data_IF_125325005896
#
_entry.id   IF_125325005896
#
_cell.length_a   1.000
_cell.length_b   1.000
_cell.length_c   1.000
_cell.angle_alpha   90.00
_cell.angle_beta   90.00
_cell.angle_gamma   90.00
#
_symmetry.space_group_name_H-M   'P 1'
#
loop_
_entity.id
_entity.type
_entity.pdbx_description
1 polymer ?
#
# COMPACT_ATOMS: atom_id res chain seq x y z
N UNK A 1 41.70 -58.68 37.01
CA UNK A 1 42.13 -58.66 35.78
C UNK A 1 41.02 -58.28 34.53
N UNK A 2 40.73 -57.13 33.85
CA UNK A 2 39.91 -56.90 32.76
C UNK A 2 40.38 -57.61 31.35
N UNK A 3 39.57 -58.07 30.92
CA UNK A 3 40.06 -57.85 29.32
C UNK A 3 38.19 -58.15 29.00
N UNK A 4 37.71 -57.25 27.70
CA UNK A 4 36.59 -57.77 26.99
C UNK A 4 37.47 -58.59 25.97
N UNK A 5 36.17 -59.40 25.19
CA UNK A 5 36.82 -59.63 23.95
C UNK A 5 34.93 -59.90 22.68
N UNK A 6 34.74 -59.02 21.74
CA UNK A 6 33.75 -59.14 21.06
C UNK A 6 33.70 -60.61 20.43
N UNK A 7 32.79 -61.00 19.51
CA UNK A 7 31.79 -60.27 18.66
C UNK A 7 31.13 -61.38 18.21
N UNK A 8 29.25 -61.47 18.31
CA UNK A 8 28.72 -62.00 17.39
C UNK A 8 28.08 -61.49 16.30
N UNK A 9 27.93 -61.70 14.79
CA UNK A 9 27.41 -61.09 13.68
C UNK A 9 25.97 -61.23 13.38
N UNK A 10 25.41 -60.03 12.99
CA UNK A 10 24.22 -60.76 12.01
C UNK A 10 22.78 -59.54 12.32
N UNK A 11 23.09 -58.69 10.81
CA UNK A 11 22.13 -57.93 10.57
C UNK A 11 20.58 -58.41 10.22
N UNK A 12 19.74 -57.56 10.58
CA UNK A 12 18.45 -56.79 9.38
C UNK A 12 17.30 -56.55 9.96
N UNK A 13 17.13 -55.46 9.36
CA UNK A 13 15.47 -54.76 9.39
C UNK A 13 14.43 -54.92 10.15
N UNK A 14 13.67 -53.32 10.74
CA UNK A 14 13.64 -52.30 10.06
C UNK A 14 13.28 -51.08 11.25
N UNK A 15 14.02 -49.96 10.63
CA UNK A 15 13.92 -48.49 11.13
C UNK A 15 13.28 -48.16 10.01
N UNK A 16 11.25 -48.25 10.55
CA UNK A 16 10.36 -47.40 9.87
C UNK A 16 10.97 -45.96 9.74
N UNK A 17 11.46 -45.19 9.05
CA UNK A 17 11.71 -44.19 9.17
C UNK A 17 10.35 -43.48 8.08
N UNK A 18 9.58 -42.73 9.73
CA UNK A 18 8.72 -41.61 9.37
C UNK A 18 9.34 -40.52 8.52
N UNK A 19 9.23 -40.23 7.31
CA UNK A 19 9.90 -38.85 6.04
C UNK A 19 8.21 -38.39 6.65
N UNK A 20 8.99 -37.19 8.10
CA UNK A 20 7.71 -36.20 7.95
C UNK A 20 8.47 -35.31 6.75
N UNK A 21 7.28 -35.03 5.58
CA UNK A 21 7.47 -34.45 4.64
C UNK A 21 7.23 -33.00 5.54
N UNK A 22 8.58 -32.31 5.57
CA UNK A 22 8.51 -30.97 6.18
C UNK A 22 7.99 -30.55 4.65
N UNK A 23 6.81 -29.80 4.48
CA UNK A 23 6.20 -29.27 3.23
C UNK A 23 5.95 -27.88 4.02
N UNK A 24 7.56 -27.09 3.49
CA UNK A 24 8.06 -26.01 3.86
C UNK A 24 6.86 -24.94 2.76
N UNK A 25 5.85 -25.08 3.08
CA UNK A 25 5.30 -23.67 2.54
C UNK A 25 5.57 -22.92 2.43
N UNK A 26 6.87 -22.38 1.22
CA UNK A 26 7.00 -21.01 0.99
C UNK A 26 6.08 -20.11 0.54
N UNK A 27 6.31 -19.21 1.48
CA UNK A 27 5.60 -17.81 1.64
C UNK A 27 5.34 -17.50 0.25
N UNK A 28 3.95 -17.62 -0.61
CA UNK A 28 4.16 -16.92 -2.03
C UNK A 28 4.21 -15.58 -1.91
N UNK A 29 5.85 -15.67 -3.07
CA UNK A 29 5.78 -14.00 -3.60
C UNK A 29 5.31 -13.01 -3.46
N UNK A 30 5.13 -12.03 -3.01
CA UNK A 30 4.50 -10.69 -3.20
C UNK A 30 4.31 -10.59 -4.64
N UNK A 31 3.35 -10.36 -4.99
CA UNK A 31 3.12 -10.35 -6.91
C UNK A 31 2.70 -8.56 -6.78
N UNK A 32 3.93 -8.27 -7.74
CA UNK A 32 4.04 -7.01 -8.32
C UNK A 32 2.91 -6.45 -9.14
N UNK A 33 2.23 -5.44 -9.02
CA UNK A 33 1.08 -5.07 -10.04
C UNK A 33 1.74 -5.09 -11.85
N UNK A 34 0.70 -5.60 -12.26
CA UNK A 34 1.64 -5.62 -13.59
C UNK A 34 0.77 -4.16 -14.76
N UNK A 35 1.48 -3.94 -15.85
CA UNK A 35 0.87 -3.07 -17.19
C UNK A 35 -0.63 -3.09 -17.31
N UNK A 36 -0.85 -1.83 -17.99
CA UNK A 36 -2.00 -1.85 -18.32
C UNK A 36 -2.44 -2.61 -19.48
N UNK A 37 -3.83 -3.60 -19.19
CA UNK A 37 -4.20 -3.94 -20.45
C UNK A 37 -5.59 -3.34 -21.27
N UNK A 38 -6.24 -2.70 -20.65
CA UNK A 38 -7.19 -2.21 -21.12
C UNK A 38 -7.44 -0.64 -20.65
N UNK A 39 -8.40 0.23 -21.01
CA UNK A 39 -8.01 1.67 -20.54
C UNK A 39 -9.90 2.39 -20.97
N UNK A 40 -10.65 2.01 -19.98
CA UNK A 40 -12.08 2.67 -19.95
C UNK A 40 -12.61 4.11 -19.37
N UNK A 41 -12.63 5.21 -20.06
CA UNK A 41 -13.34 6.59 -19.67
C UNK A 41 -14.50 6.22 -19.08
N UNK A 42 -15.29 6.62 -17.43
CA UNK A 42 -16.34 6.08 -17.14
C UNK A 42 -17.06 7.88 -17.06
N UNK A 43 -18.16 7.88 -17.33
CA UNK A 43 -18.73 9.39 -16.75
C UNK A 43 -20.00 9.23 -16.51
N UNK A 44 -19.69 10.17 -15.40
CA UNK A 44 -20.52 9.81 -14.13
C UNK A 44 -22.19 10.74 -14.69
N UNK A 45 -23.50 10.30 -14.44
CA UNK A 45 -24.49 10.50 -15.44
C UNK A 45 -24.96 11.64 -14.81
N UNK A 46 -24.84 11.90 -13.57
CA UNK A 46 -25.75 13.18 -12.41
C UNK A 46 -24.79 14.47 -12.24
N UNK A 47 -23.36 14.16 -12.79
CA UNK A 47 -22.37 15.45 -12.44
C UNK A 47 -21.17 15.55 -13.76
N UNK A 48 -21.62 14.59 -14.93
CA UNK A 48 -20.78 14.13 -15.62
C UNK A 48 -19.58 14.81 -15.54
N UNK A 49 -18.72 14.27 -14.11
CA UNK A 49 -17.68 14.37 -13.85
C UNK A 49 -17.12 12.69 -14.28
N UNK A 50 -15.77 12.41 -15.00
CA UNK A 50 -15.08 10.95 -15.66
C UNK A 50 -14.51 10.91 -14.90
N UNK A 51 -13.77 9.53 -14.27
CA UNK A 51 -13.12 8.91 -13.73
C UNK A 51 -12.49 7.85 -14.94
N UNK A 52 -11.04 7.46 -14.99
CA UNK A 52 -10.65 6.26 -15.64
C UNK A 52 -10.38 5.22 -15.12
N UNK A 53 -11.13 3.86 -15.31
CA UNK A 53 -10.72 2.74 -15.24
C UNK A 53 -9.77 2.07 -15.91
N UNK A 54 -8.63 1.23 -15.54
CA UNK A 54 -7.43 0.70 -16.34
C UNK A 54 -7.56 -0.98 -15.94
N UNK A 55 -7.73 -1.72 -16.61
CA UNK A 55 -7.58 -2.77 -16.63
C UNK A 55 -5.82 -3.37 -16.09
N UNK A 56 -5.67 -4.34 -15.47
CA UNK A 56 -4.37 -4.46 -15.02
C UNK A 56 -4.16 -6.21 -15.81
N UNK A 57 -2.57 -5.97 -16.52
CA UNK A 57 -2.01 -7.50 -16.67
C UNK A 57 -1.93 -8.84 -16.10
N UNK A 58 -2.29 -8.01 -14.67
CA UNK A 58 -1.79 -9.39 -13.30
C UNK A 58 -3.04 -9.79 -12.96
N UNK A 59 -4.38 -9.24 -13.65
CA UNK A 59 -5.63 -9.42 -13.01
C UNK A 59 -6.06 -8.37 -12.29
N UNK A 60 -7.20 -7.97 -12.30
CA UNK A 60 -7.85 -6.79 -11.38
C UNK A 60 -7.51 -5.45 -12.30
N UNK A 61 -8.04 -4.27 -12.13
CA UNK A 61 -8.08 -3.00 -12.82
C UNK A 61 -7.88 -1.97 -11.60
N UNK A 62 -7.29 -1.29 -11.84
CA UNK A 62 -7.37 0.32 -11.31
C UNK A 62 -8.07 1.37 -11.44
N UNK A 63 -8.60 2.16 -10.91
CA UNK A 63 -9.53 3.28 -11.10
C UNK A 63 -8.99 4.65 -10.39
N UNK A 64 -8.75 5.32 -11.16
CA UNK A 64 -8.46 6.92 -11.06
C UNK A 64 -9.67 7.98 -11.20
N UNK A 65 -9.67 8.85 -10.45
CA UNK A 65 -11.09 9.07 -10.35
C UNK A 65 -10.72 10.63 -9.53
N UNK A 66 -10.71 11.65 -10.39
CA UNK A 66 -10.38 13.36 -9.61
C UNK A 66 -12.26 13.86 -9.09
N UNK A 67 -12.22 13.51 -7.84
CA UNK A 67 -13.24 13.85 -7.49
C UNK A 67 -13.59 15.98 -7.34
N UNK A 68 -12.24 16.18 -7.58
CA UNK A 68 -11.96 17.72 -7.16
C UNK A 68 -10.88 17.83 -7.82
N UNK A 69 -10.37 19.73 -8.18
CA UNK A 69 -9.34 19.75 -8.85
C UNK A 69 -8.22 19.23 -8.42
N UNK A 70 -8.38 19.43 -6.69
CA UNK A 70 -7.36 18.86 -6.21
C UNK A 70 -7.58 17.90 -5.48
N UNK A 71 -8.52 17.12 -5.60
CA UNK A 71 -8.64 15.94 -4.61
C UNK A 71 -8.72 14.29 -5.99
N UNK A 72 -8.46 13.34 -5.81
CA UNK A 72 -7.98 12.39 -6.73
C UNK A 72 -7.98 10.91 -5.68
N UNK A 73 -8.95 9.90 -5.95
CA UNK A 73 -9.22 8.98 -5.45
C UNK A 73 -8.64 7.52 -6.50
N UNK A 74 -7.32 7.05 -5.66
CA UNK A 74 -6.52 6.02 -6.58
C UNK A 74 -7.46 4.91 -6.03
N UNK A 75 -8.10 3.48 -6.88
CA UNK A 75 -8.50 2.67 -6.33
C UNK A 75 -8.18 1.08 -6.88
N UNK A 76 -7.36 0.27 -6.27
CA UNK A 76 -7.17 -0.69 -6.74
C UNK A 76 -7.91 -2.41 -6.09
N UNK A 77 -8.32 -2.84 -7.24
CA UNK A 77 -8.84 -4.09 -7.07
C UNK A 77 -8.80 -5.38 -7.93
N UNK A 78 -8.80 -6.43 -7.39
CA UNK A 78 -9.32 -7.58 -7.40
C UNK A 78 -9.48 -8.69 -8.28
N UNK A 79 -11.11 -8.56 -7.48
CA UNK A 79 -12.48 -9.45 -7.61
C UNK A 79 -13.50 -8.40 -7.74
N UNK A 80 -13.81 -8.72 -9.06
CA UNK A 80 -15.46 -8.44 -9.26
C UNK A 80 -16.34 -7.77 -8.84
N UNK A 81 -16.18 -6.77 -7.61
CA UNK A 81 -16.76 -6.21 -6.70
C UNK A 81 -16.38 -4.62 -6.61
N UNK A 82 -16.69 -3.63 -7.54
CA UNK A 82 -16.58 -2.61 -7.56
C UNK A 82 -17.05 -1.25 -6.49
N UNK A 83 -17.73 -2.20 -5.75
CA UNK A 83 -18.36 -1.13 -4.62
C UNK A 83 -18.26 -1.94 -3.41
N UNK A 84 -17.05 -1.46 -2.65
CA UNK A 84 -16.55 -1.42 -1.17
C UNK A 84 -17.60 -0.60 -0.55
N UNK A 85 -17.63 -0.56 0.75
CA UNK A 85 -17.99 0.19 1.84
C UNK A 85 -16.93 1.26 1.92
N UNK A 86 -17.48 2.77 1.48
CA UNK A 86 -16.79 3.52 2.04
C UNK A 86 -16.69 4.51 3.29
N UNK A 87 -15.92 3.96 4.54
CA UNK A 87 -16.24 3.78 5.67
C UNK A 87 -15.93 5.10 6.20
N UNK A 88 -15.23 5.62 5.43
CA UNK A 88 -14.31 7.14 6.03
C UNK A 88 -14.97 7.90 5.32
N UNK A 89 -15.44 8.14 3.84
CA UNK A 89 -15.75 9.10 3.06
C UNK A 89 -17.39 9.58 2.97
N UNK A 90 -17.67 10.40 3.10
CA UNK A 90 -19.16 11.43 3.61
C UNK A 90 -20.13 11.56 2.34
N UNK A 91 -19.25 11.67 0.94
CA UNK A 91 -19.74 12.52 -0.46
C UNK A 91 -19.40 11.04 -1.59
N UNK A 92 -19.91 10.58 -2.04
CA UNK A 92 -19.96 9.86 -3.06
C UNK A 92 -19.41 10.47 -4.72
N UNK A 93 -18.91 10.06 -5.38
CA UNK A 93 -18.96 10.85 -6.64
C UNK A 93 -19.71 11.65 -7.74
N UNK A 94 -20.71 11.02 -7.55
CA UNK A 94 -22.01 11.33 -8.04
C UNK A 94 -22.36 13.03 -7.27
N UNK A 95 -22.06 13.25 -6.01
CA UNK A 95 -22.14 14.35 -5.00
C UNK A 95 -21.60 15.27 -5.07
N UNK A 96 -20.38 15.36 -5.87
CA UNK A 96 -19.17 16.42 -6.12
C UNK A 96 -19.74 17.41 -7.04
N UNK A 97 -19.42 18.32 -7.09
CA UNK A 97 -19.65 19.63 -8.28
C UNK A 97 -18.59 19.27 -9.43
N UNK A 98 -19.07 19.60 -10.68
CA UNK A 98 -18.43 19.20 -11.73
C UNK A 98 -17.08 20.37 -11.95
N UNK A 99 -16.13 19.72 -12.71
CA UNK A 99 -15.50 20.29 -12.78
C UNK A 99 -14.39 20.33 -14.33
N UNK A 100 -13.68 21.51 -14.64
CA UNK A 100 -12.75 21.06 -15.69
C UNK A 100 -11.66 19.94 -15.75
N UNK A 101 -11.50 18.93 -16.51
CA UNK A 101 -10.30 18.31 -16.78
C UNK A 101 -10.50 17.94 -18.48
N UNK A 102 -8.56 17.50 -18.84
CA UNK A 102 -8.81 16.40 -19.84
C UNK A 102 -8.41 15.72 -19.83
N UNK A 103 -8.88 14.44 -20.64
CA UNK A 103 -7.78 12.80 -20.60
C UNK A 103 -7.15 12.91 -21.77
N UNK A 104 -5.66 12.24 -21.76
CA UNK A 104 -4.70 12.28 -22.80
C UNK A 104 -4.35 11.15 -22.46
N UNK A 105 -4.22 10.20 -23.79
CA UNK A 105 -3.50 8.94 -23.70
C UNK A 105 -1.87 9.59 -24.99
N UNK A 106 -0.94 9.08 -24.52
CA UNK A 106 0.41 9.61 -24.39
C UNK A 106 1.32 8.65 -24.92
N UNK A 107 0.26 7.32 -25.30
CA UNK A 107 1.05 5.95 -25.25
C UNK A 107 1.29 5.32 -24.05
N UNK A 108 2.45 5.88 -23.73
CA UNK A 108 3.11 5.13 -22.23
C UNK A 108 2.61 5.77 -21.30
N UNK A 109 2.12 6.76 -21.29
CA UNK A 109 1.63 7.64 -19.86
C UNK A 109 0.27 7.86 -20.27
N UNK A 110 -0.87 7.50 -19.63
CA UNK A 110 -2.28 8.16 -19.48
C UNK A 110 -2.03 9.44 -18.54
N UNK A 111 -3.01 10.81 -18.83
CA UNK A 111 -3.11 12.11 -18.42
C UNK A 111 -4.10 12.54 -18.11
N UNK A 112 -4.34 12.74 -16.76
CA UNK A 112 -5.75 13.35 -16.19
C UNK A 112 -4.94 14.84 -15.73
N UNK A 113 -5.98 15.86 -16.43
CA UNK A 113 -5.24 16.71 -16.05
C UNK A 113 -6.33 18.11 -15.26
N UNK A 114 -6.23 18.45 -14.52
CA UNK A 114 -7.48 19.16 -13.27
C UNK A 114 -6.57 20.83 -13.80
N UNK A 115 -7.46 21.63 -13.09
CA UNK A 115 -7.27 22.58 -12.65
C UNK A 115 -5.76 23.23 -11.86
N UNK A 116 -5.28 22.25 -10.98
CA UNK A 116 -4.76 22.36 -10.00
C UNK A 116 -3.65 21.24 -9.86
N UNK A 117 -3.96 20.32 -10.52
CA UNK A 117 -3.15 18.81 -11.05
C UNK A 117 -2.69 18.53 -11.82
N UNK A 118 -1.56 18.06 -12.43
CA UNK A 118 -1.69 16.62 -13.00
C UNK A 118 -1.64 15.50 -12.67
N UNK A 119 -1.94 14.25 -13.09
CA UNK A 119 -1.92 12.86 -12.92
C UNK A 119 -1.37 12.20 -14.34
N UNK A 120 0.00 11.65 -13.77
CA UNK A 120 0.69 10.69 -14.59
C UNK A 120 0.21 9.55 -14.30
N UNK A 121 -0.48 8.46 -15.20
CA UNK A 121 -0.43 6.81 -15.13
C UNK A 121 0.43 6.49 -15.69
N UNK A 122 1.28 5.72 -15.71
CA UNK A 122 2.61 5.44 -16.77
C UNK A 122 1.92 4.13 -16.49
N UNK A 123 1.91 3.23 -17.35
CA UNK A 123 1.45 2.14 -18.29
C UNK A 123 1.56 1.04 -17.79
N UNK A 124 3.59 0.99 -18.10
CA UNK A 124 4.16 -0.33 -18.48
C UNK A 124 5.79 0.37 -17.94
N UNK A 125 6.36 -0.93 -17.45
CA UNK A 125 6.06 -2.25 -17.24
C UNK A 125 5.13 -3.09 -16.39
N UNK A 126 5.35 -1.89 -15.20
CA UNK A 126 4.37 -1.73 -14.06
C UNK A 126 3.75 -0.84 -14.01
N UNK A 127 2.43 -0.54 -13.69
CA UNK A 127 1.57 0.99 -13.36
C UNK A 127 1.90 1.33 -12.40
N UNK A 128 2.29 2.21 -12.51
CA UNK A 128 2.50 3.55 -11.11
C UNK A 128 1.84 5.19 -11.67
N UNK A 129 1.20 5.87 -10.46
CA UNK A 129 0.40 7.10 -10.32
C UNK A 129 1.24 8.12 -10.03
N UNK A 130 1.25 9.05 -10.58
CA UNK A 130 2.23 10.26 -10.13
C UNK A 130 0.67 11.39 -10.21
N UNK A 131 1.34 12.30 -9.10
CA UNK A 131 0.55 13.37 -9.09
C UNK A 131 1.86 14.64 -9.20
N UNK A 132 1.61 16.02 -9.95
CA UNK A 132 2.22 16.63 -10.30
C UNK A 132 1.01 18.28 -10.11
N UNK A 133 2.01 19.49 -9.34
CA UNK A 133 1.25 20.14 -9.66
C UNK A 133 1.20 20.92 -10.96
N UNK A 134 0.38 21.66 -11.44
CA UNK A 134 0.46 22.53 -13.01
C UNK A 134 1.84 23.27 -13.47
N UNK A 135 2.97 23.09 -12.22
CA UNK A 135 3.74 23.84 -12.53
C UNK A 135 4.84 22.68 -12.68
N UNK A 136 4.01 21.44 -12.70
CA UNK A 136 5.47 20.43 -13.25
C UNK A 136 6.04 19.76 -12.51
N UNK A 137 6.13 20.45 -11.03
CA UNK A 137 6.89 19.61 -9.95
C UNK A 137 5.74 18.27 -9.05
N UNK A 138 6.67 17.32 -8.97
CA UNK A 138 6.05 16.13 -8.68
C UNK A 138 5.83 16.35 -7.10
N UNK A 139 4.26 15.86 -6.58
CA UNK A 139 4.24 16.10 -5.24
C UNK A 139 4.24 14.94 -4.60
N UNK A 140 3.77 13.73 -5.24
CA UNK A 140 3.79 12.09 -4.62
C UNK A 140 4.22 11.10 -5.76
N UNK A 141 4.88 10.20 -5.78
CA UNK A 141 5.47 9.19 -7.02
C UNK A 141 4.78 7.61 -6.40
N UNK A 142 4.51 7.03 -6.77
CA UNK A 142 4.22 5.84 -6.83
C UNK A 142 5.45 4.86 -7.38
N UNK A 143 6.07 3.94 -6.73
CA UNK A 143 7.42 3.54 -7.32
C UNK A 143 6.70 1.75 -7.62
N UNK A 144 5.74 1.14 -7.02
CA UNK A 144 4.89 0.16 -7.42
C UNK A 144 4.09 -0.25 -6.59
N UNK A 145 3.29 -1.04 -6.56
CA UNK A 145 2.20 -1.76 -5.77
C UNK A 145 2.62 -3.32 -5.99
N UNK A 146 2.21 -3.81 -4.95
CA UNK A 146 2.50 -5.45 -4.10
C UNK A 146 1.31 -5.80 -3.89
N UNK A 147 0.56 -7.01 -3.84
CA UNK A 147 -0.38 -7.63 -3.08
C UNK A 147 -0.57 -9.36 -3.69
N UNK A 148 -0.46 -9.66 -2.48
CA UNK A 148 -0.85 -11.50 -2.39
C UNK A 148 -2.27 -11.45 -1.57
N UNK A 149 -3.06 -12.69 -2.47
CA UNK A 149 -4.13 -13.03 -2.05
C UNK A 149 -4.50 -14.20 -1.28
N UNK A 150 -2.99 -14.88 -1.11
CA UNK A 150 -3.30 -15.71 -0.35
C UNK A 150 -2.44 -15.76 1.56
N UNK A 151 -2.76 -14.33 1.53
CA UNK A 151 -1.54 -13.42 2.89
C UNK A 151 -1.77 -14.32 4.07
N UNK A 152 -0.92 -14.58 4.76
CA UNK A 152 -1.12 -14.90 6.29
C UNK A 152 -0.44 -14.03 7.18
N UNK A 153 -0.72 -12.77 8.06
CA UNK A 153 0.07 -12.62 8.74
C UNK A 153 1.07 -13.32 10.11
N UNK A 154 0.32 -14.57 10.88
CA UNK A 154 1.45 -15.11 11.37
C UNK A 154 2.64 -15.64 10.46
N UNK A 155 2.35 -16.08 9.24
CA UNK A 155 3.68 -16.22 8.35
C UNK A 155 4.92 -15.00 8.06
N UNK A 156 4.45 -13.82 8.40
CA UNK A 156 5.15 -12.84 7.69
C UNK A 156 5.52 -11.82 9.30
N UNK A 157 7.38 -12.18 9.60
CA UNK A 157 8.02 -11.91 10.49
C UNK A 157 8.31 -10.30 9.88
N UNK A 158 8.34 -9.78 9.36
CA UNK A 158 8.09 -8.29 9.04
C UNK A 158 7.12 -7.60 9.42
N UNK A 159 5.59 -8.59 9.99
CA UNK A 159 4.42 -8.21 10.74
C UNK A 159 3.97 -8.64 12.37
N UNK A 160 5.53 -9.00 12.38
CA UNK A 160 5.91 -9.72 13.69
C UNK A 160 5.63 -8.15 15.45
N UNK A 161 6.02 -7.22 14.78
CA UNK A 161 5.43 -6.05 15.78
C UNK A 161 3.93 -5.80 15.99
N UNK A 162 3.33 -6.87 15.15
CA UNK A 162 2.40 -6.58 15.37
C UNK A 162 1.92 -7.96 17.09
N UNK A 163 1.75 -7.35 18.15
CA UNK A 163 0.93 -8.80 18.95
C UNK A 163 -0.17 -8.85 18.62
N UNK A 164 0.03 -10.13 17.69
CA UNK A 164 -0.91 -10.69 17.21
C UNK A 164 -1.76 -12.02 17.65
N UNK A 165 -3.02 -12.30 17.98
CA UNK A 165 -3.77 -13.72 18.08
C UNK A 165 -4.69 -13.37 17.08
N UNK A 166 -5.08 -14.33 15.84
CA UNK A 166 -6.06 -14.33 14.95
C UNK A 166 -6.40 -15.45 14.91
N UNK A 167 -7.76 -16.16 14.83
CA UNK A 167 -8.23 -17.57 14.69
C UNK A 167 -8.52 -17.97 13.13
N UNK A 168 -8.18 -17.41 12.05
CA UNK A 168 -8.61 -16.80 10.83
C UNK A 168 -7.87 -16.31 9.85
N UNK A 169 -7.48 -16.91 8.76
CA UNK A 169 -6.38 -16.29 7.99
C UNK A 169 -7.12 -14.87 7.21
N UNK A 170 -5.89 -13.59 7.21
CA UNK A 170 -6.44 -12.90 6.67
C UNK A 170 -6.30 -12.72 5.04
N UNK A 171 -6.72 -13.30 4.15
CA UNK A 171 -6.48 -13.62 2.78
C UNK A 171 -5.88 -12.54 1.80
N UNK A 172 -5.79 -11.87 2.37
CA UNK A 172 -5.11 -10.13 1.42
C UNK A 172 -3.99 -9.36 1.85
N UNK A 173 -3.45 -9.50 1.63
CA UNK A 173 -2.13 -8.08 1.86
C UNK A 173 -2.09 -7.09 0.29
N UNK A 174 -1.99 -5.96 0.79
CA UNK A 174 -1.77 -4.53 -0.19
C UNK A 174 -0.80 -3.95 0.32
N UNK A 175 0.05 -3.78 -0.60
CA UNK A 175 1.47 -2.85 -0.45
C UNK A 175 2.01 -1.59 -1.68
N UNK A 176 1.76 -0.23 -0.82
CA UNK A 176 2.13 0.61 -2.04
C UNK A 176 3.49 1.03 -1.12
N UNK A 177 4.45 1.15 -2.49
CA UNK A 177 5.49 1.91 -2.55
C UNK A 177 5.94 2.91 -3.61
N UNK A 178 5.75 3.96 -2.28
CA UNK A 178 6.51 5.47 -2.85
C UNK A 178 7.92 5.77 -2.75
N UNK A 179 7.95 7.00 -3.37
CA UNK A 179 9.25 7.48 -3.78
C UNK A 179 9.28 8.80 -2.11
N UNK A 180 10.25 8.86 -1.38
CA UNK A 180 10.76 9.44 -0.60
C UNK A 180 11.67 11.03 -0.48
N UNK A 181 11.26 11.07 -1.09
CA UNK A 181 12.37 12.43 -1.35
C UNK A 181 13.04 13.16 0.07
N UNK A 182 14.40 13.34 0.06
CA UNK A 182 15.18 13.73 1.39
C UNK A 182 14.49 15.07 1.67
N UNK A 183 14.48 16.04 1.07
CA UNK A 183 13.84 17.27 1.58
C UNK A 183 12.46 17.09 2.20
N UNK A 184 11.30 15.88 1.73
CA UNK A 184 10.45 16.00 2.27
C UNK A 184 10.17 15.47 3.64
N UNK A 185 9.24 16.28 4.93
CA UNK A 185 9.32 15.95 6.07
C UNK A 185 7.47 15.50 6.15
N UNK A 186 6.81 14.18 6.89
CA UNK A 186 5.67 13.79 6.52
C UNK A 186 5.10 13.74 8.32
N UNK A 187 4.29 14.36 8.35
CA UNK A 187 3.13 14.80 9.24
C UNK A 187 1.77 14.19 9.40
N UNK A 188 0.84 13.97 10.41
CA UNK A 188 -0.69 13.43 10.48
C UNK A 188 -0.29 12.24 11.58
N UNK A 189 -1.50 11.52 11.11
CA UNK A 189 -1.36 9.97 11.69
C UNK A 189 -2.51 9.86 12.50
N UNK A 190 -3.44 11.45 13.48
CA UNK A 190 -3.56 11.44 15.14
C UNK A 190 -2.70 11.20 15.64
N UNK A 191 -3.27 10.60 16.84
CA UNK A 191 -2.49 10.92 18.21
C UNK A 191 -1.19 9.46 18.10
N UNK A 192 -0.49 9.37 17.41
CA UNK A 192 0.42 8.53 17.66
C UNK A 192 1.76 9.47 18.40
N UNK A 193 1.96 8.91 19.47
CA UNK A 193 3.28 9.45 19.98
C UNK A 193 4.51 10.25 19.43
N UNK A 194 5.69 10.62 19.50
CA UNK A 194 7.16 10.79 19.11
C UNK A 194 6.90 12.04 18.03
N UNK A 195 8.33 12.17 17.70
CA UNK A 195 8.24 13.17 17.25
C UNK A 195 7.23 13.67 16.05
N UNK A 196 7.11 15.15 15.61
CA UNK A 196 6.00 15.62 15.04
C UNK A 196 6.24 14.89 13.31
N UNK A 197 7.71 15.33 13.05
CA UNK A 197 7.73 14.42 11.53
C UNK A 197 8.08 13.06 12.05
N UNK A 198 7.24 12.10 10.96
CA UNK A 198 7.22 10.59 11.07
C UNK A 198 8.01 10.24 10.39
N UNK A 199 9.05 10.67 9.41
CA UNK A 199 10.02 10.16 8.66
C UNK A 199 10.90 9.54 9.43
N UNK A 200 11.57 8.02 9.36
CA UNK A 200 12.42 6.91 10.23
C UNK A 200 11.20 6.50 10.83
N UNK A 201 9.65 6.91 11.17
CA UNK A 201 8.86 5.84 12.08
C UNK A 201 8.36 4.93 11.20
N UNK A 202 7.77 3.72 12.16
CA UNK A 202 7.11 2.62 11.38
C UNK A 202 5.53 3.09 12.31
N UNK A 203 4.46 3.06 11.79
CA UNK A 203 3.26 3.48 12.47
C UNK A 203 2.05 2.01 12.30
N UNK A 204 1.87 2.04 13.28
CA UNK A 204 0.95 1.24 13.16
C UNK A 204 -0.17 0.84 13.33
N UNK A 205 -2.03 1.16 12.29
CA UNK A 205 -2.99 1.32 12.65
C UNK A 205 -3.86 0.07 12.94
N UNK A 206 -3.81 -0.19 14.45
CA UNK A 206 -4.82 -1.44 15.15
C UNK A 206 -5.52 0.01 16.13
N UNK A 207 -6.87 -0.19 16.39
CA UNK A 207 -6.82 0.25 17.69
C UNK A 207 -6.82 -0.21 18.76
N UNK A 208 -6.11 -0.13 19.85
CA UNK A 208 -5.92 -0.96 21.25
C UNK A 208 -5.83 -0.14 22.11
N UNK A 209 -6.23 -0.55 23.20
CA UNK A 209 -5.97 -0.15 24.62
C UNK A 209 -4.50 0.07 25.37
N UNK A 210 -3.74 0.63 24.85
CA UNK A 210 -2.62 0.65 25.16
C UNK A 210 -2.18 1.24 26.58
N UNK A 211 -1.90 1.30 27.56
CA UNK A 211 -2.18 1.96 29.01
C UNK A 211 -0.46 2.53 28.97
N UNK A 212 -0.55 3.18 29.73
CA UNK A 212 1.03 3.96 29.77
C UNK A 212 1.89 3.88 28.85
N UNK A 213 1.56 4.25 28.00
CA UNK A 213 2.05 3.92 26.43
C UNK A 213 3.65 4.93 26.51
N UNK A 214 4.71 4.54 25.80
CA UNK A 214 6.19 5.68 25.84
C UNK A 214 6.08 6.01 24.14
N UNK A 215 6.98 7.05 24.16
CA UNK A 215 6.90 8.07 22.98
C UNK A 215 7.15 7.38 21.99
N UNK A 216 7.61 5.94 21.44
CA UNK A 216 7.54 5.37 20.23
C UNK A 216 6.75 3.89 20.39
N UNK A 217 6.02 3.96 21.17
CA UNK A 217 4.92 3.07 21.11
C UNK A 217 3.62 2.85 19.90
N UNK A 218 3.64 1.77 19.33
CA UNK A 218 2.50 1.78 18.35
C UNK A 218 1.70 0.52 18.25
N UNK A 219 0.53 -0.03 18.44
CA UNK A 219 -0.60 0.78 17.90
C UNK A 219 -1.11 1.78 19.07
N UNK A 220 -1.52 2.28 19.40
CA UNK A 220 -2.25 3.45 19.98
C UNK A 220 -4.03 3.56 19.83
N UNK A 221 -4.57 4.19 20.59
CA UNK A 221 -6.29 3.93 20.58
C UNK A 221 -7.08 4.26 19.52
N UNK A 222 -6.69 5.15 18.64
CA UNK A 222 -7.07 6.03 17.36
C UNK A 222 -6.12 5.95 16.71
N UNK A 223 -6.63 4.99 15.65
CA UNK A 223 -5.96 4.83 13.70
C UNK A 223 -6.67 5.68 13.01
N UNK A 224 -5.85 7.24 12.80
CA UNK A 224 -6.62 7.86 11.48
C UNK A 224 -5.39 7.86 10.37
N UNK A 225 -5.76 7.22 9.33
CA UNK A 225 -4.70 6.84 8.46
C UNK A 225 -4.69 7.80 7.07
N UNK A 226 -4.64 9.11 7.77
CA UNK A 226 -4.13 10.45 6.94
C UNK A 226 -2.93 10.85 7.04
N UNK A 227 -2.05 11.58 6.23
CA UNK A 227 -0.80 11.85 6.78
C UNK A 227 -0.58 12.91 5.23
N UNK A 228 0.51 13.83 5.69
CA UNK A 228 0.88 14.96 4.55
C UNK A 228 2.29 14.95 4.46
N UNK A 229 2.74 14.86 3.24
CA UNK A 229 4.33 15.21 2.68
C UNK A 229 4.25 16.89 2.89
N UNK A 230 5.74 17.85 3.14
CA UNK A 230 6.02 19.22 3.18
C UNK A 230 7.32 19.10 2.68
N UNK A 231 7.39 19.54 1.53
CA UNK A 231 8.69 20.27 1.01
C UNK A 231 8.94 21.84 0.94
N UNK A 232 10.20 22.47 1.65
CA UNK A 232 10.10 24.01 1.63
C UNK A 232 10.29 24.06 0.26
N UNK A 233 11.09 25.37 0.00
CA UNK A 233 11.34 25.83 -1.02
C UNK A 233 12.67 25.41 -1.76
N UNK A 234 13.24 24.72 -2.51
CA UNK A 234 14.38 23.95 -2.94
C UNK A 234 14.94 24.63 -4.12
N UNK A 235 15.61 25.49 -4.38
CA UNK A 235 16.10 25.99 -5.63
C UNK A 235 15.10 26.85 -6.32
N UNK A 236 14.44 26.36 -7.68
CA UNK A 236 13.55 26.72 -8.26
C UNK A 236 11.71 25.87 -7.66
N UNK A 237 12.03 25.46 -7.16
CA UNK A 237 10.68 24.68 -6.68
C UNK A 237 10.38 24.83 -5.62
N UNK A 238 8.98 25.79 -5.89
CA UNK A 238 8.20 26.30 -4.55
C UNK A 238 7.73 25.18 -3.31
N UNK A 239 7.12 25.82 -2.15
CA UNK A 239 7.18 25.26 -1.14
C UNK A 239 5.82 24.51 -1.89
N UNK A 240 6.05 22.87 -1.54
CA UNK A 240 5.06 21.90 -1.60
C UNK A 240 4.67 21.56 -0.51
N UNK A 241 2.60 21.30 -0.78
CA UNK A 241 2.25 20.29 0.71
C UNK A 241 1.00 19.22 -0.10
N UNK A 242 0.96 18.26 0.15
CA UNK A 242 -0.05 17.33 -0.52
C UNK A 242 -0.60 16.04 0.75
N UNK A 243 -1.77 15.81 1.13
CA UNK A 243 -2.15 14.37 1.83
C UNK A 243 -2.70 13.38 0.97
N UNK A 244 -2.39 12.34 1.89
CA UNK A 244 -2.58 10.99 1.44
C UNK A 244 -3.76 10.31 2.58
N UNK A 245 -5.03 9.96 2.07
CA UNK A 245 -5.81 9.27 3.34
C UNK A 245 -5.74 7.91 2.46
N UNK A 246 -5.85 7.12 3.72
CA UNK A 246 -5.91 5.74 3.00
C UNK A 246 -7.20 4.95 3.60
N UNK A 247 -8.13 5.31 2.98
CA UNK A 247 -9.39 4.59 3.46
C UNK A 247 -9.57 3.16 2.81
N UNK A 248 -9.21 2.62 4.35
CA UNK A 248 -9.34 0.97 4.38
C UNK A 248 -9.40 0.36 5.95
N UNK A 249 -10.65 -0.02 6.34
CA UNK A 249 -10.60 -0.42 7.60
C UNK A 249 -9.51 -1.83 8.20
N UNK A 250 -9.18 -1.99 6.97
CA UNK A 250 -7.86 -3.06 7.86
C UNK A 250 -6.75 -2.85 8.38
N UNK A 251 -5.55 -3.43 8.97
CA UNK A 251 -4.54 -2.84 9.73
C UNK A 251 -3.28 -2.30 9.35
N UNK A 252 -3.36 -1.19 8.53
CA UNK A 252 -2.70 -0.47 7.94
C UNK A 252 -1.46 -0.53 8.66
N UNK A 253 -0.16 -0.44 8.10
CA UNK A 253 1.50 -0.21 8.59
C UNK A 253 1.91 0.59 7.77
N UNK A 254 2.23 1.82 7.72
CA UNK A 254 3.28 2.73 7.21
C UNK A 254 4.41 2.96 7.71
N UNK A 255 5.21 2.38 6.83
CA UNK A 255 6.42 2.62 6.99
C UNK A 255 7.17 4.30 6.28
N UNK A 256 7.80 4.91 7.19
CA UNK A 256 8.26 6.11 7.12
C UNK A 256 9.28 6.05 6.73
N UNK A 257 10.54 5.14 5.60
CA UNK A 257 11.47 5.15 5.19
C UNK A 257 12.14 4.18 5.90
N UNK A 258 11.81 3.63 7.40
CA UNK A 258 12.11 2.19 8.02
C UNK A 258 12.70 1.26 7.35
N UNK A 259 12.03 0.73 6.03
CA UNK A 259 12.46 -0.29 5.01
C UNK A 259 14.04 -0.06 3.98
N UNK A 260 13.61 1.13 3.40
CA UNK A 260 14.59 1.59 2.48
C UNK A 260 14.80 2.82 2.20
N UNK A 261 14.80 3.90 3.55
CA UNK A 261 15.19 5.32 3.38
C UNK A 261 15.24 6.34 2.27
N UNK A 262 15.66 7.41 2.19
CA UNK A 262 15.35 8.05 1.12
C UNK A 262 15.32 7.40 -0.33
N UNK A 263 13.84 7.84 -1.21
CA UNK A 263 14.26 6.85 -2.56
C UNK A 263 13.75 7.82 -4.04
#
# INVERSE_FOLDING_TARGET
MKQQRKTFHGSWTLIVALMMLCVATAAQALTVVGSVSSTDVVTDPVNGNQKVVFGLSTGGALEVAPYAPDVVRVQYHWDGIWSKEDVAISKWFDQWPSFNRTLQDDGNVYRIITDDLEIEVVKSPNIQVHFKSRDGFYLSRDNRIEYDTLYDPVSDPSYNEVRYTHAVPSQFKLKNIREMPASEAYFGFGPYAGPLNRRGHTIQGWNSDTFQWQEYWTPLYMTMPFFYGLRGVEGDRPSTAWGLFFNNPARPVFRMGTQWGDR
#
